data_IF_991818754152
#
_entry.id   IF_991818754152
#
_cell.length_a   1.000
_cell.length_b   1.000
_cell.length_c   1.000
_cell.angle_alpha   90.00
_cell.angle_beta   90.00
_cell.angle_gamma   90.00
#
_symmetry.space_group_name_H-M   'P 1'
#
loop_
_entity.id
_entity.type
_entity.pdbx_description
1 polymer ?
#
# COMPACT_ATOMS: atom_id res chain seq x y z
N UNK A 1 -0.02 -27.61 -40.67
CA UNK A 1 0.05 -29.36 -40.85
C UNK A 1 0.15 -30.25 -39.59
N UNK A 2 -0.22 -30.60 -38.66
CA UNK A 2 -0.42 -31.62 -37.64
C UNK A 2 -0.71 -30.59 -36.34
N UNK A 3 -2.02 -30.46 -35.58
CA UNK A 3 -3.14 -31.47 -35.60
C UNK A 3 -2.89 -31.62 -34.25
N UNK A 4 -3.67 -31.59 -32.71
CA UNK A 4 -4.41 -33.00 -32.36
C UNK A 4 -3.35 -33.00 -30.92
N UNK A 5 -3.75 -32.84 -29.80
CA UNK A 5 -4.46 -33.38 -28.91
C UNK A 5 -5.20 -32.75 -27.30
N UNK A 6 -6.33 -32.73 -27.47
CA UNK A 6 -7.32 -32.34 -25.71
C UNK A 6 -7.45 -34.21 -25.29
N UNK A 7 -7.08 -34.01 -24.07
CA UNK A 7 -8.44 -35.11 -23.63
C UNK A 7 -8.92 -34.33 -22.17
N UNK A 8 -10.22 -34.56 -22.79
CA UNK A 8 -11.31 -34.13 -21.30
C UNK A 8 -11.55 -35.81 -20.84
N UNK A 9 -11.94 -35.77 -19.70
CA UNK A 9 -12.82 -36.42 -18.34
C UNK A 9 -13.34 -35.73 -17.55
N UNK A 10 -14.90 -35.20 -17.59
CA UNK A 10 -15.71 -36.17 -17.38
C UNK A 10 -15.67 -36.82 -15.43
N UNK A 11 -16.84 -36.08 -15.20
CA UNK A 11 -17.73 -36.63 -14.30
C UNK A 11 -17.27 -37.52 -12.87
N UNK A 12 -17.65 -37.44 -11.71
CA UNK A 12 -18.49 -38.16 -10.98
C UNK A 12 -19.17 -37.37 -9.67
N UNK A 13 -20.27 -37.29 -9.76
CA UNK A 13 -21.27 -37.25 -8.20
C UNK A 13 -21.55 -39.01 -7.96
N UNK A 14 -21.68 -39.21 -6.61
CA UNK A 14 -22.98 -39.61 -6.33
C UNK A 14 -23.15 -38.49 -4.36
N UNK A 15 -24.65 -38.74 -4.55
CA UNK A 15 -24.90 -38.74 -3.37
C UNK A 15 -25.35 -39.36 -2.00
N UNK A 16 -25.37 -39.34 -1.31
CA UNK A 16 -26.28 -40.50 -0.32
C UNK A 16 -26.45 -39.58 1.52
N UNK A 17 -27.18 -39.01 1.55
CA UNK A 17 -28.44 -39.85 2.86
C UNK A 17 -27.98 -40.06 4.20
N UNK A 18 -27.92 -39.80 5.26
CA UNK A 18 -28.36 -40.65 6.53
C UNK A 18 -28.93 -39.36 7.28
N UNK A 19 -30.70 -39.65 7.43
CA UNK A 19 -31.56 -38.55 8.54
C UNK A 19 -30.61 -39.71 9.79
N UNK A 20 -30.76 -39.08 10.89
CA UNK A 20 -31.21 -39.31 12.22
C UNK A 20 -31.65 -38.70 13.24
N UNK A 21 -33.13 -38.74 13.27
CA UNK A 21 -33.98 -38.04 14.55
C UNK A 21 -33.86 -38.92 15.67
N UNK A 22 -33.80 -38.54 16.88
CA UNK A 22 -34.55 -38.58 18.28
C UNK A 22 -33.89 -37.57 19.20
N UNK A 23 -35.07 -37.02 19.58
CA UNK A 23 -36.00 -37.10 20.84
C UNK A 23 -35.37 -36.42 21.77
N UNK A 24 -36.26 -35.75 22.49
CA UNK A 24 -36.25 -35.79 24.11
C UNK A 24 -35.19 -35.48 25.42
N UNK A 25 -35.33 -34.67 25.73
CA UNK A 25 -35.47 -34.42 27.48
C UNK A 25 -35.71 -32.87 27.96
N UNK A 26 -36.72 -32.41 28.31
CA UNK A 26 -36.89 -31.62 29.23
C UNK A 26 -36.46 -31.63 30.82
N UNK A 27 -35.50 -30.73 30.91
CA UNK A 27 -35.05 -30.17 32.29
C UNK A 27 -35.43 -28.52 32.01
N UNK A 28 -36.71 -28.32 32.86
CA UNK A 28 -36.77 -26.62 33.46
C UNK A 28 -36.00 -26.62 34.67
N UNK A 29 -35.19 -25.98 34.56
CA UNK A 29 -34.36 -25.37 35.71
C UNK A 29 -34.04 -23.75 35.55
N UNK A 30 -35.26 -22.63 36.21
CA UNK A 30 -35.22 -21.37 35.84
C UNK A 30 -33.81 -20.86 36.64
N UNK A 31 -32.56 -20.23 35.88
CA UNK A 31 -32.00 -19.36 36.30
C UNK A 31 -31.98 -18.34 35.22
N UNK A 32 -32.83 -16.95 36.04
CA UNK A 32 -32.43 -15.68 35.36
C UNK A 32 -30.93 -15.31 34.78
N UNK A 33 -30.61 -15.48 34.13
CA UNK A 33 -29.05 -15.89 33.23
C UNK A 33 -29.22 -13.58 33.12
N UNK A 34 -28.64 -13.01 33.74
CA UNK A 34 -28.52 -11.82 33.11
C UNK A 34 -28.26 -11.85 31.25
N UNK A 35 -28.85 -10.37 31.10
CA UNK A 35 -27.98 -10.69 29.60
C UNK A 35 -26.55 -10.82 29.71
N UNK A 36 -25.97 -11.02 29.08
CA UNK A 36 -24.56 -11.32 28.58
C UNK A 36 -24.51 -9.86 28.35
N UNK A 37 -23.53 -8.97 29.00
CA UNK A 37 -23.52 -7.74 28.06
C UNK A 37 -22.68 -8.29 26.44
N UNK A 38 -23.18 -7.62 25.54
CA UNK A 38 -22.86 -7.33 24.41
C UNK A 38 -21.27 -6.72 24.53
N UNK A 39 -20.49 -7.70 24.30
CA UNK A 39 -19.23 -6.59 23.88
C UNK A 39 -19.16 -5.83 23.13
N UNK A 40 -19.25 -4.36 22.95
CA UNK A 40 -19.12 -3.82 22.44
C UNK A 40 -17.53 -4.00 21.59
N UNK A 41 -17.79 -4.79 20.50
CA UNK A 41 -16.34 -4.86 19.76
C UNK A 41 -15.79 -3.92 19.61
N UNK A 42 -14.32 -3.52 20.31
CA UNK A 42 -13.88 -2.39 20.34
C UNK A 42 -13.59 -1.75 19.20
N UNK A 43 -14.07 -0.57 18.84
CA UNK A 43 -13.86 -0.10 17.22
C UNK A 43 -11.97 -0.05 17.09
N UNK A 44 -11.79 -0.81 15.81
CA UNK A 44 -10.21 -1.02 15.79
C UNK A 44 -9.53 0.73 15.94
N UNK A 45 -8.46 0.63 16.95
CA UNK A 45 -7.97 2.06 17.14
C UNK A 45 -6.94 2.46 15.96
N UNK A 46 -7.13 3.96 15.11
CA UNK A 46 -5.90 4.25 14.85
C UNK A 46 -4.42 3.28 15.24
N UNK A 47 -3.74 2.72 14.26
CA UNK A 47 -2.42 2.15 14.49
C UNK A 47 -1.41 3.30 13.82
N UNK A 48 -0.34 3.61 14.13
CA UNK A 48 1.04 3.91 13.36
C UNK A 48 1.51 3.13 12.18
N UNK A 49 2.07 2.80 11.17
CA UNK A 49 2.46 2.36 10.84
C UNK A 49 3.66 2.57 11.00
N UNK A 50 4.51 3.75 10.68
CA UNK A 50 5.83 4.68 10.33
C UNK A 50 6.13 5.64 11.05
N UNK A 51 6.99 6.37 11.68
CA UNK A 51 7.75 7.22 12.08
C UNK A 51 8.64 7.73 11.46
N UNK A 52 9.38 8.37 10.40
CA UNK A 52 10.75 8.51 10.05
C UNK A 52 11.61 9.26 11.58
N UNK A 53 12.67 8.76 11.74
CA UNK A 53 13.60 9.49 12.33
C UNK A 53 15.14 9.58 11.40
N UNK A 54 15.75 10.38 12.39
CA UNK A 54 16.85 11.76 12.48
C UNK A 54 18.14 10.58 11.38
N UNK A 55 18.17 9.57 12.10
CA UNK A 55 19.10 8.54 11.24
C UNK A 55 18.37 7.35 10.04
N UNK A 56 17.54 7.85 9.80
CA UNK A 56 16.55 6.96 8.33
C UNK A 56 15.94 6.40 8.71
N UNK A 57 15.74 6.09 9.76
CA UNK A 57 14.97 4.31 10.28
C UNK A 57 13.70 4.98 10.54
N UNK A 58 12.57 4.04 10.65
CA UNK A 58 11.71 4.15 11.21
C UNK A 58 11.29 4.12 12.84
N UNK A 59 10.12 4.68 13.44
CA UNK A 59 10.23 3.86 15.14
C UNK A 59 9.75 2.75 15.21
N UNK A 60 8.92 2.33 13.95
CA UNK A 60 8.39 0.86 14.51
C UNK A 60 9.68 -0.10 13.87
N UNK A 61 10.77 0.50 13.47
CA UNK A 61 12.05 -0.29 12.77
C UNK A 61 12.52 -0.66 11.49
N UNK A 62 11.26 -0.12 10.88
CA UNK A 62 11.64 0.12 9.43
C UNK A 62 12.80 1.37 8.96
N UNK A 63 13.00 0.83 7.39
CA UNK A 63 14.39 1.91 6.94
C UNK A 63 12.96 2.74 5.99
N UNK A 64 13.85 4.39 5.87
CA UNK A 64 13.16 5.52 4.47
C UNK A 64 14.40 5.10 3.48
N UNK A 65 14.07 4.88 2.52
CA UNK A 65 15.16 4.99 1.46
C UNK A 65 14.57 5.67 0.41
N UNK A 66 15.41 6.55 -0.26
CA UNK A 66 15.05 7.15 -1.66
C UNK A 66 15.86 6.26 -2.95
N UNK A 67 14.66 6.75 -3.84
CA UNK A 67 15.46 6.00 -5.16
C UNK A 67 14.51 6.83 -6.48
N UNK A 68 15.19 6.12 -7.37
CA UNK A 68 14.91 7.01 -8.60
C UNK A 68 14.26 6.09 -9.90
N UNK A 69 13.63 6.14 -10.94
CA UNK A 69 13.15 5.55 -11.79
C UNK A 69 12.95 6.55 -12.78
N UNK A 70 13.36 5.67 -14.28
CA UNK A 70 12.78 6.24 -15.70
C UNK A 70 13.05 5.82 -16.64
N UNK A 71 12.35 6.19 -17.32
CA UNK A 71 12.64 5.18 -18.91
C UNK A 71 13.75 5.05 -20.20
N UNK A 72 14.41 6.47 -19.41
CA UNK A 72 15.91 6.58 -19.86
C UNK A 72 16.46 7.00 -19.02
N UNK A 73 18.06 6.83 -19.08
CA UNK A 73 18.97 6.37 -17.76
C UNK A 73 19.45 8.17 -18.30
N UNK A 74 19.41 9.09 -17.19
CA UNK A 74 19.78 10.13 -16.80
C UNK A 74 19.26 11.22 -16.66
N UNK A 75 17.63 10.93 -17.19
CA UNK A 75 16.71 11.85 -17.50
C UNK A 75 16.24 12.43 -15.74
N UNK A 76 16.70 11.75 -14.76
CA UNK A 76 16.33 11.59 -13.57
C UNK A 76 16.96 11.78 -12.44
N UNK A 77 17.80 12.26 -11.94
CA UNK A 77 18.70 12.34 -10.36
C UNK A 77 17.86 13.01 -9.31
N UNK A 78 18.58 11.98 -8.14
CA UNK A 78 17.98 12.25 -6.32
C UNK A 78 19.36 12.71 -6.03
N UNK A 79 18.84 13.47 -4.79
CA UNK A 79 20.07 14.28 -4.03
C UNK A 79 19.66 13.01 -2.81
N UNK A 80 20.74 13.10 -1.91
CA UNK A 80 20.65 12.58 -0.36
C UNK A 80 19.34 12.74 0.09
N UNK A 81 18.57 11.48 0.68
CA UNK A 81 17.61 12.14 1.67
C UNK A 81 18.33 12.38 2.92
N UNK A 82 17.46 13.37 3.17
CA UNK A 82 18.06 14.46 3.99
C UNK A 82 16.36 14.06 5.17
N UNK A 83 16.54 14.06 6.74
CA UNK A 83 15.54 13.60 7.69
C UNK A 83 16.13 14.53 8.85
N UNK A 84 14.70 14.94 9.36
CA UNK A 84 14.48 15.68 10.41
C UNK A 84 12.83 15.59 10.98
N UNK A 85 13.37 15.66 12.72
CA UNK A 85 11.96 15.70 13.19
C UNK A 85 10.49 14.73 13.00
N UNK A 86 11.20 13.80 12.52
CA UNK A 86 9.48 12.72 12.31
C UNK A 86 9.35 12.88 10.52
N UNK A 87 10.32 13.59 9.84
CA UNK A 87 10.18 13.65 8.20
C UNK A 87 11.25 13.00 7.59
N UNK A 88 11.24 12.21 6.67
CA UNK A 88 11.77 12.08 5.55
C UNK A 88 11.76 13.42 4.18
N UNK A 89 12.81 13.67 3.45
CA UNK A 89 12.30 14.54 2.25
C UNK A 89 13.44 14.02 1.17
N UNK A 90 12.95 14.19 0.24
CA UNK A 90 13.57 13.89 -1.07
C UNK A 90 13.34 14.98 -1.95
N UNK A 91 14.88 15.85 -2.55
CA UNK A 91 15.36 16.23 -3.70
C UNK A 91 15.62 15.80 -4.65
N UNK A 92 15.54 16.52 -5.42
CA UNK A 92 16.45 16.09 -7.01
C UNK A 92 15.50 16.84 -8.02
N UNK A 93 16.13 16.10 -9.50
CA UNK A 93 15.49 16.83 -11.09
C UNK A 93 15.38 15.64 -11.77
N UNK A 94 14.28 15.79 -12.41
CA UNK A 94 13.69 15.35 -13.51
C UNK A 94 13.94 16.45 -14.56
N UNK A 95 14.86 15.97 -15.63
CA UNK A 95 15.10 16.69 -16.70
C UNK A 95 15.16 15.62 -18.33
N UNK A 96 13.69 15.46 -18.64
CA UNK A 96 13.66 14.48 -19.90
C UNK A 96 14.40 15.22 -21.07
N UNK A 97 15.97 15.02 -21.26
CA UNK A 97 17.16 15.19 -22.04
C UNK A 97 17.36 14.19 -23.33
N UNK A 98 17.15 12.72 -22.72
CA UNK A 98 17.06 11.80 -23.60
C UNK A 98 15.36 11.21 -24.20
N UNK A 99 14.96 12.26 -23.70
CA UNK A 99 13.10 11.98 -24.24
C UNK A 99 12.06 10.70 -23.09
N UNK A 100 12.71 10.67 -22.14
CA UNK A 100 11.71 10.21 -21.08
C UNK A 100 10.27 10.86 -20.94
N UNK A 101 9.20 9.99 -21.07
CA UNK A 101 7.80 10.27 -20.97
C UNK A 101 7.32 9.83 -19.57
N UNK A 102 8.31 9.30 -18.82
CA UNK A 102 7.88 9.19 -17.34
C UNK A 102 8.92 8.94 -16.78
N UNK A 103 8.90 8.82 -15.44
CA UNK A 103 10.38 8.61 -14.43
C UNK A 103 9.61 9.46 -13.51
N UNK A 104 10.34 9.43 -11.83
CA UNK A 104 10.31 10.12 -11.01
C UNK A 104 11.49 9.76 -9.46
N UNK A 105 11.15 10.65 -9.06
CA UNK A 105 11.83 10.26 -7.54
C UNK A 105 10.81 9.69 -6.25
N UNK A 106 11.28 9.10 -5.77
CA UNK A 106 10.36 8.84 -4.49
C UNK A 106 11.31 8.36 -3.28
N UNK A 107 10.08 8.14 -2.39
CA UNK A 107 10.67 7.35 -1.04
C UNK A 107 10.12 6.21 -0.70
N UNK A 108 10.84 5.27 -0.52
CA UNK A 108 10.30 4.11 0.07
C UNK A 108 10.31 3.54 1.44
N UNK A 109 8.83 4.08 2.46
CA UNK A 109 9.56 3.63 3.65
C UNK A 109 9.06 2.28 4.35
N UNK A 110 9.78 1.37 4.48
CA UNK A 110 9.79 -0.19 5.39
C UNK A 110 8.86 -0.25 6.80
N UNK A 111 8.15 -0.64 6.76
CA UNK A 111 6.97 -0.73 7.82
C UNK A 111 7.61 -1.57 8.97
N UNK A 112 8.16 -2.20 8.76
CA UNK A 112 9.19 -3.19 9.56
C UNK A 112 10.42 -3.83 9.47
N UNK A 113 11.13 -4.02 10.59
CA UNK A 113 12.66 -4.60 10.38
C UNK A 113 12.76 -5.85 9.34
N UNK A 114 13.42 -5.99 8.59
CA UNK A 114 13.65 -7.00 7.30
C UNK A 114 12.35 -7.13 6.28
N UNK A 115 11.50 -6.18 5.80
CA UNK A 115 10.52 -6.20 5.04
C UNK A 115 9.59 -7.10 5.81
N UNK A 116 9.36 -7.31 6.62
CA UNK A 116 8.20 -8.20 7.30
C UNK A 116 7.16 -7.65 6.94
N UNK A 117 5.98 -8.59 6.35
CA UNK A 117 4.62 -7.52 6.23
C UNK A 117 3.54 -7.49 7.64
N UNK A 118 2.62 -6.59 7.49
CA UNK A 118 2.10 -6.04 8.23
C UNK A 118 0.59 -6.31 8.12
N UNK A 119 0.16 -6.63 8.88
CA UNK A 119 -1.38 -6.66 8.41
C UNK A 119 -2.54 -5.68 8.70
N UNK A 120 -2.95 -4.63 7.65
CA UNK A 120 -3.31 -3.21 7.68
C UNK A 120 -4.74 -3.52 7.15
N UNK A 121 -5.21 -5.07 7.26
CA UNK A 121 -6.47 -4.78 5.92
C UNK A 121 -7.56 -4.78 6.67
N UNK A 122 -7.66 -4.46 7.78
CA UNK A 122 -8.83 -3.57 8.54
C UNK A 122 -8.72 -2.26 8.56
N UNK A 123 -8.03 -1.40 8.15
CA UNK A 123 -7.75 -0.45 7.87
C UNK A 123 -8.71 0.11 6.28
N UNK A 124 -9.58 1.21 7.10
CA UNK A 124 -10.57 1.68 5.76
C UNK A 124 -9.31 3.04 4.95
N UNK A 125 -8.77 3.51 5.85
CA UNK A 125 -8.04 5.33 5.23
C UNK A 125 -6.65 4.90 5.80
N UNK A 126 -5.66 5.03 4.83
CA UNK A 126 -4.20 5.92 5.35
C UNK A 126 -3.99 6.94 5.62
N UNK A 127 -3.85 7.15 6.66
CA UNK A 127 -3.53 8.41 6.95
C UNK A 127 -1.93 9.06 6.49
N UNK A 128 -1.27 9.90 6.14
CA UNK A 128 -0.03 10.50 5.67
C UNK A 128 0.29 11.36 5.77
N UNK A 129 1.20 12.12 6.40
CA UNK A 129 1.98 13.51 6.41
C UNK A 129 2.68 13.73 5.20
N UNK A 130 2.05 14.52 4.73
CA UNK A 130 2.61 14.88 3.08
C UNK A 130 3.03 16.06 2.77
N UNK A 131 3.91 16.95 2.47
CA UNK A 131 3.99 18.22 1.56
C UNK A 131 4.61 17.95 0.17
N UNK A 132 4.74 18.61 -0.90
CA UNK A 132 5.21 19.21 -1.90
C UNK A 132 5.18 20.62 -2.32
N UNK A 133 6.50 21.07 -2.37
CA UNK A 133 7.00 22.45 -3.20
C UNK A 133 6.97 21.93 -4.63
N UNK A 134 7.17 20.68 -4.84
CA UNK A 134 7.25 20.95 -6.63
C UNK A 134 6.15 20.85 -7.17
N UNK A 135 5.25 19.08 -7.33
CA UNK A 135 4.60 19.09 -8.49
C UNK A 135 2.79 19.27 -8.36
N UNK A 136 2.81 19.18 -6.30
CA UNK A 136 1.41 19.93 -5.82
C UNK A 136 0.48 18.13 -6.22
N UNK A 137 1.23 17.09 -6.50
CA UNK A 137 0.59 15.70 -6.60
C UNK A 137 1.48 15.00 -6.17
N UNK A 138 1.31 13.74 -5.68
CA UNK A 138 2.04 13.16 -5.18
C UNK A 138 1.55 11.61 -5.69
N UNK A 139 2.07 10.43 -5.76
CA UNK A 139 1.86 9.11 -6.05
C UNK A 139 2.28 8.33 -4.66
N UNK A 140 1.43 7.98 -4.09
CA UNK A 140 1.07 6.69 -2.85
C UNK A 140 0.84 5.39 -3.65
N UNK A 141 1.86 4.67 -3.35
CA UNK A 141 2.05 3.04 -3.57
C UNK A 141 2.03 2.39 -2.31
N UNK A 142 0.95 1.73 -2.41
CA UNK A 142 0.93 0.24 -1.05
C UNK A 142 1.35 -1.11 -1.69
N UNK A 143 3.16 -1.06 -0.96
CA UNK A 143 3.71 -2.42 -1.33
C UNK A 143 3.73 -3.52 -0.59
N UNK A 144 3.89 -4.40 -1.36
CA UNK A 144 3.25 -6.13 -0.44
C UNK A 144 4.65 -6.94 -0.56
N UNK A 145 4.47 -8.11 -0.42
CA UNK A 145 5.67 -8.73 -0.33
C UNK A 145 6.24 -9.66 -1.69
N UNK A 146 5.49 -9.80 -2.59
CA UNK A 146 5.54 -10.30 -3.57
C UNK A 146 6.63 -9.34 -4.96
N UNK A 147 7.86 -9.45 -4.97
CA UNK A 147 8.97 -8.64 -5.50
C UNK A 147 8.53 -8.89 -6.99
N UNK A 148 8.15 -9.79 -7.64
CA UNK A 148 7.52 -9.35 -9.07
C UNK A 148 6.64 -8.01 -9.21
N UNK A 149 5.71 -7.98 -8.57
CA UNK A 149 4.46 -7.38 -8.82
C UNK A 149 5.09 -5.87 -8.26
N UNK A 150 6.43 -5.94 -6.94
CA UNK A 150 7.17 -4.36 -6.56
C UNK A 150 8.04 -4.14 -8.16
N UNK A 151 8.52 -5.15 -8.79
CA UNK A 151 9.48 -4.85 -9.98
C UNK A 151 8.71 -4.13 -11.01
N UNK A 152 7.63 -4.86 -11.79
CA UNK A 152 6.93 -4.52 -12.33
C UNK A 152 6.15 -3.40 -12.12
N UNK A 153 5.52 -2.36 -11.16
CA UNK A 153 5.02 -1.06 -10.52
C UNK A 153 3.83 -1.37 -9.96
N UNK A 154 3.45 -2.70 -10.23
CA UNK A 154 1.90 -2.95 -10.43
C UNK A 154 1.39 -3.49 -9.36
N UNK A 155 1.79 -3.22 -7.99
CA UNK A 155 1.30 -2.75 -6.54
C UNK A 155 0.07 -1.29 -6.95
N UNK A 156 -0.75 -1.31 -6.11
CA UNK A 156 -1.86 -0.36 -6.06
C UNK A 156 -1.35 1.08 -5.46
N UNK A 157 -2.11 1.86 -6.46
CA UNK A 157 -1.59 3.30 -5.92
C UNK A 157 -2.76 4.38 -6.20
N UNK A 158 -2.43 5.32 -5.14
CA UNK A 158 -3.86 6.77 -5.43
C UNK A 158 -2.87 8.13 -5.30
N UNK A 159 -3.38 8.44 -6.56
CA UNK A 159 -3.11 9.82 -6.67
C UNK A 159 -3.48 11.23 -5.55
N UNK A 160 -2.41 11.76 -4.47
CA UNK A 160 -2.69 12.49 -3.75
C UNK A 160 -2.42 14.17 -4.09
N UNK A 161 -3.49 14.98 -3.81
CA UNK A 161 -3.08 16.34 -4.31
C UNK A 161 -2.80 16.78 -2.71
N UNK A 162 -0.95 17.51 -3.11
CA UNK A 162 -0.67 17.95 -1.68
C UNK A 162 -0.32 19.56 -1.65
N UNK A 163 0.11 20.08 -0.24
CA UNK A 163 0.16 21.61 -0.24
C UNK A 163 1.62 21.43 -0.33
N UNK A 164 2.40 22.63 -0.27
CA UNK A 164 3.61 22.74 0.17
C UNK A 164 3.52 22.41 1.85
N UNK A 165 3.07 23.08 2.40
CA UNK A 165 3.08 22.86 3.94
C UNK A 165 2.58 21.02 4.31
N UNK A 166 3.39 20.80 5.19
CA UNK A 166 3.28 19.36 5.62
C UNK A 166 2.35 19.13 6.76
N UNK A 167 1.12 18.29 5.93
CA UNK A 167 -0.15 17.88 6.62
C UNK A 167 -0.74 16.71 6.59
N UNK A 168 -1.46 16.33 7.05
CA UNK A 168 -2.22 15.28 7.64
C UNK A 168 -3.05 14.51 6.16
N UNK A 169 -2.99 13.77 5.45
CA UNK A 169 -3.83 13.55 4.03
C UNK A 169 -4.58 12.08 4.31
N UNK A 170 -5.74 11.81 4.11
CA UNK A 170 -6.79 10.69 4.55
C UNK A 170 -6.53 10.32 3.04
N UNK A 171 -6.11 9.25 2.90
CA UNK A 171 -6.35 8.40 1.69
C UNK A 171 -7.61 7.01 1.81
N UNK A 172 -8.40 6.92 1.33
CA UNK A 172 -8.99 5.89 1.38
C UNK A 172 -8.56 4.52 0.80
N UNK A 173 -8.54 3.28 1.60
CA UNK A 173 -7.42 1.96 1.15
C UNK A 173 -8.56 1.86 -0.54
N UNK A 174 -10.18 2.22 -0.06
CA UNK A 174 -10.14 1.76 -1.70
C UNK A 174 -9.85 2.44 -3.21
N UNK A 175 -9.51 3.92 -2.70
CA UNK A 175 -9.05 4.27 -3.76
C UNK A 175 -7.78 3.92 -4.41
N UNK A 176 -6.81 2.72 -3.84
CA UNK A 176 -5.48 2.38 -4.11
C UNK A 176 -6.02 1.68 -5.63
N UNK A 177 -6.03 1.71 -6.82
CA UNK A 177 -5.88 1.03 -7.57
C UNK A 177 -4.67 0.57 -8.53
N UNK A 178 -4.27 -0.71 -9.27
CA UNK A 178 -3.25 -1.23 -10.39
C UNK A 178 -3.20 0.23 -10.86
N UNK A 179 -1.91 0.31 -11.56
CA UNK A 179 -1.77 1.17 -13.27
C UNK A 179 -2.51 0.48 -14.20
N UNK A 180 -3.27 0.51 -15.03
CA UNK A 180 -3.51 0.39 -16.33
C UNK A 180 -2.80 -0.75 -16.81
N UNK A 181 -1.46 -0.66 -17.15
CA UNK A 181 -0.44 -1.60 -17.56
C UNK A 181 -0.47 -2.55 -16.43
N UNK A 182 -1.12 -2.78 -15.44
CA UNK A 182 -1.05 -4.01 -15.00
C UNK A 182 -1.84 -4.89 -15.02
N UNK A 183 -1.75 -6.09 -14.99
CA UNK A 183 -2.99 -7.22 -15.60
C UNK A 183 -3.66 -7.57 -14.33
N UNK A 184 -4.94 -8.45 -14.85
CA UNK A 184 -5.84 -8.90 -14.10
C UNK A 184 -5.71 -9.03 -12.37
N UNK A 185 -4.23 -9.60 -12.49
CA UNK A 185 -3.75 -9.99 -11.07
C UNK A 185 -3.07 -9.53 -10.38
N UNK A 186 -3.11 -8.02 -10.84
CA UNK A 186 -2.94 -6.90 -9.61
C UNK A 186 -3.50 -6.48 -8.57
N UNK A 187 -3.33 -6.35 -7.48
CA UNK A 187 -3.67 -6.21 -6.17
C UNK A 187 -4.57 -5.08 -6.16
N UNK A 188 -6.02 -5.25 -5.64
CA UNK A 188 -6.56 -3.47 -5.42
C UNK A 188 -5.94 -3.32 -3.82
N UNK A 189 -6.26 -2.13 -3.59
CA UNK A 189 -5.47 -1.38 -2.55
C UNK A 189 -5.67 -2.11 -1.22
N UNK A 190 -7.22 -2.89 -0.93
CA UNK A 190 -7.27 -3.64 0.25
C UNK A 190 -6.91 -5.23 0.23
N UNK A 191 -6.65 -5.45 -0.47
CA UNK A 191 -5.08 -6.81 -0.54
C UNK A 191 -3.95 -6.41 -0.16
N UNK A 192 -3.54 -5.69 -0.70
CA UNK A 192 -2.43 -4.65 -0.83
C UNK A 192 -2.16 -4.56 0.69
N UNK A 193 -3.30 -4.11 1.62
CA UNK A 193 -2.94 -2.88 2.96
C UNK A 193 -2.72 -4.70 3.74
N UNK A 194 -3.71 -5.97 3.30
CA UNK A 194 -3.91 -6.84 4.28
C UNK A 194 -2.12 -7.76 4.75
N UNK A 195 -1.28 -7.82 3.56
CA UNK A 195 0.35 -8.04 3.77
C UNK A 195 1.13 -6.55 3.03
N UNK A 196 1.10 -5.34 3.98
CA UNK A 196 1.57 -4.22 3.51
C UNK A 196 3.52 -4.56 3.96
N UNK A 197 4.00 -4.53 3.18
CA UNK A 197 5.72 -4.20 3.47
C UNK A 197 6.43 -3.16 3.96
N UNK A 198 5.65 -2.06 2.78
CA UNK A 198 6.02 -0.76 2.75
C UNK A 198 5.24 0.58 2.02
N UNK A 199 5.49 1.46 2.33
CA UNK A 199 4.57 2.59 1.39
C UNK A 199 5.09 3.34 0.59
N UNK A 200 5.13 3.62 -0.71
CA UNK A 200 6.19 4.12 -1.37
C UNK A 200 5.35 5.53 -1.61
N UNK A 201 5.98 6.34 -1.70
CA UNK A 201 5.58 7.96 -2.11
C UNK A 201 6.25 8.39 -3.43
N UNK A 202 5.85 8.93 -4.49
CA UNK A 202 6.40 9.29 -5.23
C UNK A 202 6.25 10.86 -6.15
N UNK A 203 7.34 11.87 -6.16
CA UNK A 203 6.61 12.84 -7.80
C UNK A 203 7.19 12.25 -8.61
N UNK A 204 6.46 11.75 -9.66
CA UNK A 204 6.35 10.89 -10.70
C UNK A 204 5.95 11.90 -11.98
N UNK A 205 5.12 13.15 -11.68
CA UNK A 205 5.21 13.99 -13.10
C UNK A 205 6.32 14.89 -14.08
N UNK A 206 6.24 14.32 -15.29
CA UNK A 206 7.33 14.33 -15.91
C UNK A 206 6.39 14.90 -17.18
N UNK A 207 7.00 16.15 -17.54
CA UNK A 207 6.85 17.16 -18.68
C UNK A 207 7.93 17.12 -19.82
N UNK A 208 6.99 16.41 -21.28
CA UNK A 208 8.80 16.49 -22.36
C UNK A 208 9.20 17.66 -22.29
N UNK A 209 10.23 17.83 -22.01
CA UNK A 209 11.48 18.88 -22.57
C UNK A 209 11.54 19.90 -21.63
N UNK A 210 10.85 19.87 -20.44
CA UNK A 210 11.09 20.80 -19.13
C UNK A 210 11.66 19.74 -18.00
N UNK A 211 12.64 20.54 -17.79
CA UNK A 211 13.16 20.22 -16.61
C UNK A 211 12.54 20.88 -15.18
N UNK A 212 12.48 20.26 -13.89
CA UNK A 212 11.59 20.19 -12.94
C UNK A 212 12.88 19.96 -12.15
N UNK A 213 12.50 21.35 -10.58
CA UNK A 213 12.81 20.41 -9.41
C UNK A 213 11.74 19.79 -8.91
N UNK A 214 12.30 18.87 -8.15
CA UNK A 214 11.77 17.72 -6.96
C UNK A 214 12.29 18.08 -6.11
N UNK A 215 10.50 18.47 -4.93
CA UNK A 215 10.86 18.69 -3.13
C UNK A 215 10.04 18.77 -2.87
N UNK A 216 9.46 17.46 -1.83
CA UNK A 216 8.80 16.68 -1.44
C UNK A 216 9.44 15.83 -0.24
N UNK A 217 8.25 15.76 0.91
CA UNK A 217 8.65 15.25 2.46
C UNK A 217 7.10 14.81 2.69
N UNK A 218 7.56 13.13 3.79
CA UNK A 218 6.93 12.65 3.81
C UNK A 218 7.14 12.35 5.44
N UNK A 219 6.19 12.20 5.96
CA UNK A 219 6.19 11.93 7.63
C UNK A 219 5.24 10.99 8.49
N UNK A 220 4.76 10.96 9.55
CA UNK A 220 4.02 10.10 9.98
C UNK A 220 2.94 9.11 9.11
N UNK A 221 2.94 7.91 8.76
CA UNK A 221 2.01 7.09 8.30
C UNK A 221 0.86 6.11 8.67
N UNK A 222 -0.06 6.16 9.15
CA UNK A 222 -1.06 5.42 9.84
C UNK A 222 -2.13 4.53 9.48
N UNK A 223 -2.98 3.34 9.75
CA UNK A 223 -3.73 2.91 9.35
C UNK A 223 -4.87 3.60 10.43
N UNK A 224 -5.94 4.06 10.18
CA UNK A 224 -7.53 4.48 10.49
C UNK A 224 -8.36 3.16 10.02
N UNK A 225 -9.60 3.07 10.78
CA UNK A 225 -10.28 2.12 10.56
C UNK A 225 -11.57 2.70 10.07
#
# INVERSE_FOLDING_TARGET
MRTTNRPERACAKPAAFILCATALALSACGGLRAPAGTDAAASPAARTLATPLADGRTAEGGVVDGFMFAEKPGDVAIDPVSFSSGVARATGVIEPRHGSTWGGIALSTALQRGGRALDAGSARTLAISLASAGSGVLRVRLVGPNTALRDSGCYPVAMVRVDPELKEYAVPIASFTPESYCGANAPAGAAAAAALTAVEVADAAVTPGRRRQVDFKVGVIRALP
#
